data_IF_934091447473
#
_entry.id   IF_934091447473
#
_cell.length_a   1.000
_cell.length_b   1.000
_cell.length_c   1.000
_cell.angle_alpha   90.00
_cell.angle_beta   90.00
_cell.angle_gamma   90.00
#
_symmetry.space_group_name_H-M   'P 1'
#
loop_
_entity.id
_entity.type
_entity.pdbx_description
1 polymer ?
#
# COMPACT_ATOMS: atom_id res chain seq x y z
N UNK A 1 -8.09 5.39 16.32
CA UNK A 1 -7.72 5.62 15.19
C UNK A 1 -6.15 4.89 15.02
N UNK A 2 -6.71 4.12 14.04
CA UNK A 2 -5.22 2.76 13.85
C UNK A 2 -4.57 3.61 13.31
N UNK A 3 -3.16 2.93 14.09
CA UNK A 3 -1.84 3.50 13.81
C UNK A 3 -1.45 3.80 12.73
N UNK A 4 -1.53 3.33 11.76
CA UNK A 4 -0.81 3.31 10.62
C UNK A 4 -1.36 3.36 9.12
N UNK A 5 -2.74 4.18 9.52
CA UNK A 5 -3.91 4.66 8.60
C UNK A 5 -2.93 5.60 7.64
N UNK A 6 -2.54 5.07 6.35
CA UNK A 6 -2.40 5.76 5.30
C UNK A 6 -0.91 6.63 5.44
N UNK A 7 0.17 5.54 5.89
CA UNK A 7 1.48 5.97 6.11
C UNK A 7 2.58 5.04 5.10
N UNK A 8 1.70 3.98 5.06
CA UNK A 8 1.96 3.10 3.70
C UNK A 8 1.51 3.65 2.21
N UNK A 9 0.69 4.64 1.82
CA UNK A 9 -0.15 5.19 1.09
C UNK A 9 1.02 5.18 -0.52
N UNK A 10 2.13 6.02 -0.07
CA UNK A 10 2.96 6.72 -0.48
C UNK A 10 4.20 5.62 -1.29
N UNK A 11 4.22 4.17 -0.63
CA UNK A 11 4.94 3.53 -1.16
C UNK A 11 4.16 2.38 -1.78
N UNK A 12 2.64 2.10 -1.64
CA UNK A 12 1.78 1.83 -2.36
C UNK A 12 2.16 1.97 -3.92
N UNK A 13 1.42 3.75 -4.08
CA UNK A 13 1.91 4.17 -4.83
C UNK A 13 3.05 4.36 -6.18
N UNK A 14 4.01 4.48 -5.05
CA UNK A 14 5.06 4.38 -5.97
C UNK A 14 5.73 2.56 -6.55
N UNK A 15 5.00 1.28 -5.73
CA UNK A 15 4.99 0.05 -6.07
C UNK A 15 4.21 -0.01 -7.74
N UNK A 16 2.89 0.48 -7.65
CA UNK A 16 2.20 0.99 -8.53
C UNK A 16 2.51 1.70 -9.50
N UNK A 17 2.76 2.35 -9.51
CA UNK A 17 3.65 3.66 -10.48
C UNK A 17 4.72 2.59 -11.54
N UNK A 18 5.60 1.85 -10.87
CA UNK A 18 6.66 0.73 -11.29
C UNK A 18 5.87 -0.09 -11.82
N UNK A 19 5.14 -0.72 -11.58
CA UNK A 19 4.18 -2.36 -11.99
C UNK A 19 3.79 -1.59 -13.48
N UNK A 20 2.96 -0.51 -13.18
CA UNK A 20 1.84 0.11 -14.02
C UNK A 20 2.76 0.35 -15.52
N UNK A 21 4.48 1.23 -15.19
CA UNK A 21 5.17 1.32 -16.07
C UNK A 21 5.81 0.39 -16.88
N UNK A 22 6.41 -0.95 -16.00
CA UNK A 22 6.56 -1.74 -16.15
C UNK A 22 5.75 -2.67 -17.68
N UNK A 23 4.52 -2.46 -17.41
CA UNK A 23 3.32 -3.23 -18.36
C UNK A 23 2.62 -2.69 -19.21
N UNK A 24 3.40 -1.24 -19.27
CA UNK A 24 2.70 -0.29 -20.21
C UNK A 24 1.01 0.23 -20.10
N UNK A 25 0.66 0.16 -18.77
CA UNK A 25 -1.03 0.23 -18.56
C UNK A 25 -0.62 1.25 -16.71
N UNK A 26 -0.37 2.62 -17.15
CA UNK A 26 -0.01 3.23 -15.99
C UNK A 26 -1.07 3.55 -15.21
N UNK A 27 -2.65 3.62 -15.84
CA UNK A 27 -3.82 3.47 -15.22
C UNK A 27 -4.03 2.35 -13.83
N UNK A 28 -3.47 1.42 -14.68
CA UNK A 28 -3.67 -0.11 -13.74
C UNK A 28 -2.71 -0.25 -12.68
N UNK A 29 -1.64 0.37 -12.96
CA UNK A 29 -0.56 1.05 -12.08
C UNK A 29 -0.39 1.86 -10.94
N UNK A 30 -1.41 2.73 -11.08
CA UNK A 30 -2.54 3.02 -10.19
C UNK A 30 -2.85 2.89 -9.11
N UNK A 31 -4.19 2.40 -10.09
CA UNK A 31 -5.34 1.59 -9.16
C UNK A 31 -4.60 0.46 -8.05
N UNK A 32 -3.69 -0.03 -8.84
CA UNK A 32 -2.96 -1.12 -8.07
C UNK A 32 -1.80 -0.41 -6.74
N UNK A 33 -1.13 0.87 -7.26
CA UNK A 33 -0.50 1.01 -6.02
C UNK A 33 -1.80 1.72 -4.74
N UNK A 34 -2.87 2.45 -4.95
CA UNK A 34 -3.75 2.27 -4.24
C UNK A 34 -4.22 0.93 -3.16
N UNK A 35 -4.37 -0.03 -4.05
CA UNK A 35 -4.68 -1.73 -3.56
C UNK A 35 -3.76 -1.93 -2.19
N UNK A 36 -2.02 -1.80 -3.04
CA UNK A 36 -1.25 -1.74 -2.22
C UNK A 36 -1.13 -1.07 -0.85
N UNK A 37 -0.89 0.08 -0.99
CA UNK A 37 -0.71 1.14 0.09
C UNK A 37 -1.79 0.90 1.32
N UNK A 38 -3.30 -0.06 0.78
CA UNK A 38 -4.50 -0.25 1.68
C UNK A 38 -4.19 -0.90 2.14
N UNK A 39 -3.38 -2.56 1.64
CA UNK A 39 -2.67 -3.58 2.25
C UNK A 39 -1.58 -3.38 2.97
N UNK A 40 -0.55 -2.58 2.62
CA UNK A 40 0.03 -2.54 4.06
C UNK A 40 -0.30 -1.56 5.05
N UNK A 41 -1.09 -0.78 4.78
CA UNK A 41 -1.79 -0.42 5.97
C UNK A 41 -2.57 -1.14 7.08
N UNK A 42 -3.61 -2.11 6.52
CA UNK A 42 -3.55 -2.97 6.74
C UNK A 42 -2.69 -4.31 7.48
N UNK A 43 -1.79 -4.57 6.76
CA UNK A 43 -0.66 -5.29 7.79
C UNK A 43 0.18 -5.06 9.00
N UNK A 44 0.03 -3.56 8.72
CA UNK A 44 1.40 -2.88 9.71
C UNK A 44 0.48 -2.64 11.24
N UNK A 45 -0.84 -2.55 10.99
CA UNK A 45 -1.77 -2.41 11.86
C UNK A 45 -2.22 -3.86 12.62
N UNK A 46 -2.04 -5.39 11.72
CA UNK A 46 -2.26 -6.60 12.29
C UNK A 46 -1.17 -6.97 12.86
N UNK A 47 -0.30 -6.70 12.28
CA UNK A 47 1.68 -7.00 12.84
C UNK A 47 1.50 -5.96 14.22
N UNK A 48 1.19 -4.73 13.98
CA UNK A 48 1.33 -4.18 15.68
C UNK A 48 0.25 -4.80 16.50
N UNK A 49 -1.09 -4.92 16.13
CA UNK A 49 -1.92 -5.72 17.22
C UNK A 49 -1.50 -7.30 17.69
N UNK A 50 -0.66 -7.62 16.87
CA UNK A 50 -0.22 -9.01 17.51
C UNK A 50 1.35 -9.03 18.19
N UNK A 51 2.11 -7.83 17.87
CA UNK A 51 3.44 -7.48 18.86
C UNK A 51 2.86 -6.44 20.49
N UNK A 52 1.77 -5.93 20.26
CA UNK A 52 1.29 -5.49 21.61
C UNK A 52 0.58 -5.81 22.59
N UNK A 53 0.17 -7.33 22.55
CA UNK A 53 -0.40 -8.17 23.05
C UNK A 53 0.81 -9.61 24.08
#
# INVERSE_FOLDING_TARGET
MNKYDGEFSILGMVAGMIIGSAFGQLIMGIFLGVIIGIAMDWAANLWNNRHER
#
